data_IF_664147177376
#
_entry.id   IF_664147177376
#
_cell.length_a   1.000
_cell.length_b   1.000
_cell.length_c   1.000
_cell.angle_alpha   90.00
_cell.angle_beta   90.00
_cell.angle_gamma   90.00
#
_symmetry.space_group_name_H-M   'P 1'
#
loop_
_entity.id
_entity.type
_entity.pdbx_description
1 polymer ?
#
# COMPACT_ATOMS: atom_id res chain seq x y z
N UNK A 1 22.54 12.21 -17.76
CA UNK A 1 21.28 10.82 -17.37
C UNK A 1 21.47 10.46 -15.81
N UNK A 2 20.49 11.12 -15.67
CA UNK A 2 20.73 11.28 -13.65
C UNK A 2 19.86 9.36 -13.71
N UNK A 3 20.42 8.70 -12.96
CA UNK A 3 19.77 7.27 -12.85
C UNK A 3 19.18 7.38 -12.00
N UNK A 4 17.57 7.34 -12.11
CA UNK A 4 16.56 7.41 -11.11
C UNK A 4 16.85 6.42 -9.94
N UNK A 5 17.14 6.80 -9.03
CA UNK A 5 17.31 5.92 -7.73
C UNK A 5 15.96 5.16 -7.55
N UNK A 6 15.99 3.86 -8.52
CA UNK A 6 15.28 2.86 -7.96
C UNK A 6 14.91 2.34 -6.41
N UNK A 7 14.06 2.82 -5.92
CA UNK A 7 13.64 2.49 -4.76
C UNK A 7 13.30 0.59 -4.33
N UNK A 8 14.09 0.24 -4.39
CA UNK A 8 13.34 -1.50 -4.07
C UNK A 8 12.53 -1.79 -2.99
N UNK A 9 12.78 -1.77 -2.38
CA UNK A 9 12.93 -2.26 -0.90
C UNK A 9 11.92 -1.30 0.11
N UNK A 10 10.97 -1.64 0.53
CA UNK A 10 10.22 -0.92 1.15
C UNK A 10 9.85 -1.16 2.79
N UNK A 11 9.72 -0.56 3.68
CA UNK A 11 9.52 -0.75 5.14
C UNK A 11 8.27 -0.80 5.43
N UNK A 12 7.54 -1.84 5.66
CA UNK A 12 6.20 -2.15 6.14
C UNK A 12 5.62 -2.23 7.42
N UNK A 13 5.32 -2.00 8.50
CA UNK A 13 5.14 -1.74 9.78
C UNK A 13 3.48 -1.98 10.33
N UNK A 14 3.19 -2.85 11.04
CA UNK A 14 2.58 -3.01 11.40
C UNK A 14 2.56 -3.24 13.49
N UNK A 15 1.56 -2.85 14.05
CA UNK A 15 1.43 -2.84 15.28
C UNK A 15 -0.14 -3.07 16.05
N UNK A 16 0.52 -4.63 16.41
CA UNK A 16 -0.82 -5.26 17.07
C UNK A 16 -0.84 -4.51 18.51
N UNK A 17 -2.38 -4.48 19.42
CA UNK A 17 -2.18 -4.28 20.78
C UNK A 17 -0.75 -5.08 21.43
N UNK A 18 -0.39 -5.86 21.10
CA UNK A 18 0.64 -6.96 21.80
C UNK A 18 2.21 -7.27 21.36
N UNK A 19 1.97 -6.50 19.60
CA UNK A 19 3.19 -7.06 19.13
C UNK A 19 3.12 -6.05 18.07
N UNK A 20 4.97 -5.92 17.68
CA UNK A 20 5.32 -5.26 16.68
C UNK A 20 5.69 -6.49 15.43
N UNK A 21 5.54 -6.30 14.62
CA UNK A 21 5.58 -6.80 13.68
C UNK A 21 6.13 -6.17 12.19
N UNK A 22 7.40 -6.16 11.82
CA UNK A 22 7.92 -4.99 10.79
C UNK A 22 9.08 -5.86 9.79
N UNK A 23 8.18 -5.86 8.38
CA UNK A 23 8.43 -6.62 7.29
C UNK A 23 9.32 -5.49 6.10
N UNK A 24 9.90 -6.11 5.12
CA UNK A 24 10.88 -5.24 4.48
C UNK A 24 10.15 -5.88 2.97
N UNK A 25 9.66 -5.38 2.19
CA UNK A 25 8.51 -5.97 0.97
C UNK A 25 9.51 -5.24 -0.29
N UNK A 26 9.86 -5.85 -1.15
CA UNK A 26 10.40 -5.58 -2.36
C UNK A 26 9.45 -5.36 -3.52
N UNK A 27 9.58 -3.85 -3.62
CA UNK A 27 8.90 -3.29 -5.01
C UNK A 27 8.93 -3.25 -6.55
N UNK A 28 9.70 -4.57 -6.32
CA UNK A 28 9.60 -5.40 -7.81
C UNK A 28 9.23 -6.52 -8.12
N UNK A 29 9.22 -7.05 -7.01
CA UNK A 29 8.52 -8.60 -6.95
C UNK A 29 7.92 -9.02 -5.70
N UNK A 30 7.50 -7.51 -5.01
CA UNK A 30 6.39 -7.60 -4.43
C UNK A 30 6.68 -8.84 -3.55
N UNK A 31 7.84 -9.55 -3.20
CA UNK A 31 8.08 -10.36 -2.32
C UNK A 31 8.74 -9.95 -0.84
N UNK A 32 8.43 -10.53 0.09
CA UNK A 32 8.88 -10.43 1.57
C UNK A 32 10.52 -10.56 1.54
N UNK A 33 11.86 -9.86 1.68
CA UNK A 33 12.72 -10.27 1.71
C UNK A 33 13.51 -10.34 3.29
N UNK A 34 12.98 -9.79 4.72
CA UNK A 34 13.21 -10.26 5.64
C UNK A 34 12.00 -9.15 6.46
N UNK A 35 11.97 -10.20 7.66
CA UNK A 35 10.64 -9.59 9.02
C UNK A 35 10.92 -10.10 10.10
N UNK A 36 10.61 -9.52 11.24
CA UNK A 36 10.95 -9.10 11.89
C UNK A 36 9.46 -9.06 13.12
N UNK A 37 9.72 -10.03 14.37
CA UNK A 37 7.92 -9.79 14.97
C UNK A 37 8.60 -9.96 16.52
N UNK A 38 7.63 -9.40 17.59
CA UNK A 38 8.02 -9.41 18.51
C UNK A 38 7.34 -10.95 19.38
N UNK A 39 6.46 -11.62 18.38
CA UNK A 39 5.94 -12.64 17.94
C UNK A 39 6.81 -13.90 18.01
N UNK A 40 7.86 -13.91 17.84
CA UNK A 40 8.72 -14.80 17.64
C UNK A 40 9.54 -15.34 18.93
N UNK A 41 9.74 -16.68 18.93
CA UNK A 41 10.27 -17.25 20.23
C UNK A 41 11.33 -16.58 20.47
N UNK A 42 12.59 -16.26 19.69
CA UNK A 42 13.99 -14.88 19.91
C UNK A 42 13.52 -13.82 20.34
N UNK A 43 12.94 -13.19 19.73
CA UNK A 43 11.98 -12.31 21.07
C UNK A 43 11.17 -12.23 22.38
N UNK A 44 10.57 -13.67 22.20
CA UNK A 44 10.19 -13.80 23.42
C UNK A 44 11.25 -14.53 24.54
N UNK A 45 12.35 -14.94 24.02
CA UNK A 45 13.63 -14.97 25.49
C UNK A 45 14.29 -13.36 25.53
N UNK A 46 13.99 -12.64 24.57
CA UNK A 46 15.38 -11.55 24.24
C UNK A 46 14.50 -10.66 25.37
N UNK A 47 13.35 -10.01 25.64
CA UNK A 47 12.24 -9.40 25.96
C UNK A 47 12.05 -9.95 27.58
N UNK A 48 12.10 -10.92 27.43
CA UNK A 48 11.48 -11.74 28.69
C UNK A 48 9.81 -12.24 28.33
N UNK A 49 9.64 -12.88 29.23
CA UNK A 49 8.27 -13.74 28.93
C UNK A 49 6.94 -12.68 29.52
N UNK A 50 7.42 -11.99 30.69
CA UNK A 50 6.59 -10.45 30.90
C UNK A 50 6.66 -9.41 30.35
N UNK A 51 7.55 -9.56 29.81
CA UNK A 51 7.89 -7.91 29.00
C UNK A 51 6.62 -7.23 28.09
N UNK A 52 6.19 -5.61 28.20
CA UNK A 52 5.77 -5.41 27.20
C UNK A 52 6.19 -5.17 26.09
N UNK A 53 5.56 -6.33 24.72
CA UNK A 53 6.42 -6.76 23.62
C UNK A 53 6.07 -5.82 22.50
N UNK A 54 5.20 -4.46 23.13
CA UNK A 54 5.39 -3.48 22.29
C UNK A 54 5.84 -1.62 22.69
N UNK A 55 6.31 -2.24 23.71
CA UNK A 55 7.80 -0.73 23.84
C UNK A 55 8.67 -0.26 23.35
N UNK A 56 9.50 0.68 23.66
CA UNK A 56 10.32 1.18 22.53
C UNK A 56 11.31 0.58 22.88
N UNK A 57 11.59 -0.43 23.97
CA UNK A 57 12.85 -1.41 23.76
C UNK A 57 12.61 -2.40 22.76
N UNK A 58 11.34 -3.08 22.59
CA UNK A 58 10.23 -3.73 21.71
C UNK A 58 10.90 -3.14 20.05
N UNK A 59 10.72 -2.10 19.85
CA UNK A 59 10.79 -1.27 18.79
C UNK A 59 12.23 -1.37 18.24
N UNK A 60 12.98 -1.02 18.93
CA UNK A 60 14.57 -1.36 19.07
C UNK A 60 15.36 -2.68 18.84
N UNK A 61 14.83 -3.76 19.43
CA UNK A 61 15.08 -5.08 19.13
C UNK A 61 14.77 -5.38 17.97
N UNK A 62 13.50 -5.15 17.83
CA UNK A 62 13.27 -5.47 15.95
C UNK A 62 13.75 -4.64 15.26
N UNK A 63 14.36 -3.05 15.39
CA UNK A 63 15.22 -2.65 14.43
C UNK A 63 16.16 -3.57 14.29
N UNK A 64 16.89 -3.25 15.65
CA UNK A 64 18.61 -4.16 15.15
C UNK A 64 18.18 -5.78 14.57
N UNK A 65 17.27 -6.51 14.75
CA UNK A 65 17.10 -8.13 13.83
C UNK A 65 16.71 -7.81 12.64
N UNK A 66 16.24 -6.69 12.31
CA UNK A 66 16.10 -6.13 10.88
C UNK A 66 17.42 -5.61 10.23
N UNK A 67 17.94 -4.82 11.08
CA UNK A 67 19.38 -4.52 10.45
C UNK A 67 20.50 -6.09 10.08
N UNK A 68 20.60 -6.36 10.70
CA UNK A 68 21.46 -7.92 10.51
C UNK A 68 20.55 -8.10 9.66
N UNK A 69 19.62 -8.52 9.58
CA UNK A 69 19.45 -9.43 8.14
C UNK A 69 19.17 -8.55 6.70
N UNK A 70 18.97 -7.19 7.05
CA UNK A 70 19.24 -6.44 5.67
C UNK A 70 20.20 -6.64 5.38
N UNK A 71 22.09 -6.18 6.79
CA UNK A 71 22.92 -6.63 6.35
C UNK A 71 23.65 -7.91 5.49
N UNK A 72 22.82 -9.32 5.88
CA UNK A 72 23.23 -9.84 5.13
C UNK A 72 22.92 -10.47 3.76
N UNK A 73 21.36 -9.64 3.75
CA UNK A 73 21.46 -9.76 2.11
C UNK A 73 21.49 -8.50 1.24
N UNK A 74 22.63 -8.17 1.75
CA UNK A 74 22.97 -6.74 0.97
C UNK A 74 22.06 -5.54 0.69
N UNK A 75 21.28 -5.50 1.39
CA UNK A 75 20.50 -4.08 1.22
C UNK A 75 20.69 -3.46 1.59
N UNK A 76 20.75 -1.83 0.01
CA UNK A 76 21.79 -0.89 0.88
C UNK A 76 21.23 0.15 0.94
N UNK A 77 19.50 0.27 0.30
CA UNK A 77 18.35 1.66 0.47
C UNK A 77 17.44 1.03 0.83
N UNK A 78 16.70 1.53 1.86
CA UNK A 78 15.64 1.42 2.48
C UNK A 78 14.41 2.40 2.62
N UNK A 79 13.38 2.24 1.97
CA UNK A 79 12.27 3.39 2.11
C UNK A 79 10.92 3.19 2.81
N UNK A 80 10.55 4.28 3.30
CA UNK A 80 9.74 3.90 4.12
C UNK A 80 8.38 5.51 3.94
N UNK A 81 7.22 5.15 3.68
CA UNK A 81 6.03 6.19 2.85
C UNK A 81 5.55 6.79 4.04
N UNK A 82 5.63 6.40 5.78
CA UNK A 82 4.66 6.70 6.33
C UNK A 82 3.52 6.08 6.08
N UNK A 83 3.32 5.49 5.62
CA UNK A 83 1.50 4.94 5.56
C UNK A 83 1.43 3.84 6.84
N UNK A 84 0.52 3.93 7.70
CA UNK A 84 -0.26 2.93 8.53
C UNK A 84 -1.58 1.98 7.62
N UNK A 85 -1.30 0.65 8.14
CA UNK A 85 -1.87 -0.45 7.83
C UNK A 85 -3.20 -0.59 8.84
N UNK A 86 -3.70 0.54 9.63
CA UNK A 86 -5.07 -0.05 10.36
C UNK A 86 -5.17 1.84 10.95
N UNK A 87 -6.65 1.73 11.64
CA UNK A 87 -7.35 2.67 12.63
C UNK A 87 -7.02 3.07 13.89
N UNK A 88 -6.35 2.47 14.20
CA UNK A 88 -5.60 2.84 16.03
C UNK A 88 -5.23 3.76 16.39
N UNK A 89 -5.52 4.92 16.58
CA UNK A 89 -4.46 5.65 17.62
C UNK A 89 -3.39 5.84 16.58
N UNK A 90 -3.28 7.51 15.36
CA UNK A 90 -2.79 7.78 15.06
C UNK A 90 -1.28 8.10 15.34
N UNK A 91 -1.42 9.20 16.57
CA UNK A 91 0.01 9.60 17.80
C UNK A 91 0.77 8.49 17.96
N UNK A 92 0.39 7.71 18.96
CA UNK A 92 1.55 5.98 19.30
C UNK A 92 1.80 5.07 18.19
N UNK A 93 1.30 5.26 17.11
CA UNK A 93 1.69 4.54 15.89
C UNK A 93 3.12 4.90 15.27
N UNK A 94 2.91 6.73 15.30
CA UNK A 94 3.80 7.25 14.07
C UNK A 94 4.36 7.25 15.46
N UNK A 95 4.76 7.68 16.56
CA UNK A 95 5.83 7.45 17.37
C UNK A 95 7.00 6.47 17.74
N UNK A 96 6.34 5.22 17.32
CA UNK A 96 6.87 3.82 17.41
C UNK A 96 7.33 3.62 15.87
N UNK A 97 6.85 3.92 15.13
CA UNK A 97 7.37 3.24 13.78
C UNK A 97 8.28 4.71 13.32
N UNK A 98 8.33 5.81 13.73
CA UNK A 98 9.27 7.07 13.87
C UNK A 98 10.54 6.13 14.60
N UNK A 99 9.94 5.45 15.97
CA UNK A 99 11.23 5.36 16.94
C UNK A 99 11.96 3.88 15.90
N UNK A 100 11.19 3.04 15.25
CA UNK A 100 11.67 2.03 14.66
C UNK A 100 12.83 2.30 13.90
N UNK A 101 12.11 3.41 12.89
CA UNK A 101 13.01 4.02 11.81
C UNK A 101 14.19 4.51 12.16
N UNK A 102 14.31 5.55 12.85
CA UNK A 102 15.48 6.41 13.70
C UNK A 102 16.52 4.91 14.26
N UNK A 103 16.32 4.04 15.18
CA UNK A 103 16.65 2.82 15.47
C UNK A 103 17.71 2.03 14.36
N UNK A 104 16.76 1.91 13.42
CA UNK A 104 17.45 1.45 12.25
C UNK A 104 18.69 2.11 11.81
N UNK A 105 18.48 3.53 11.37
CA UNK A 105 19.75 4.61 11.24
C UNK A 105 20.88 4.39 12.62
N UNK A 106 20.19 4.18 13.74
CA UNK A 106 21.20 3.91 14.45
C UNK A 106 22.31 2.69 14.06
N UNK A 107 21.47 1.90 13.76
CA UNK A 107 22.19 0.49 13.97
C UNK A 107 23.11 0.01 12.82
N UNK A 108 22.20 0.94 11.72
CA UNK A 108 23.35 0.40 9.95
C UNK A 108 23.15 1.57 9.36
N UNK A 109 24.27 2.54 9.99
CA UNK A 109 24.70 3.73 8.81
C UNK A 109 25.32 3.74 7.96
N UNK A 110 25.28 2.74 7.36
CA UNK A 110 26.32 2.38 5.99
C UNK A 110 24.61 1.90 5.17
N UNK A 111 22.96 1.82 5.59
CA UNK A 111 22.00 1.72 4.80
C UNK A 111 21.24 3.00 4.71
N UNK A 112 21.36 3.48 3.37
CA UNK A 112 20.48 4.70 2.53
C UNK A 112 19.23 4.50 3.22
N UNK A 113 18.29 5.23 4.07
CA UNK A 113 17.33 5.63 4.66
C UNK A 113 16.75 6.87 4.02
N UNK A 114 15.55 6.56 2.86
CA UNK A 114 14.64 7.43 2.74
C UNK A 114 13.22 7.54 3.07
N UNK A 115 12.95 9.03 3.50
CA UNK A 115 11.64 9.20 3.64
C UNK A 115 11.06 9.82 2.68
N UNK A 116 10.20 9.44 2.18
CA UNK A 116 9.31 10.57 1.45
C UNK A 116 8.08 10.93 2.28
N UNK A 117 7.80 12.42 1.82
CA UNK A 117 6.42 13.02 1.96
C UNK A 117 6.04 12.71 1.09
N UNK A 118 4.41 12.65 0.88
CA UNK A 118 3.49 11.64 -0.16
C UNK A 118 3.54 12.80 -1.33
N UNK A 119 4.05 14.03 -1.35
CA UNK A 119 3.96 14.58 -2.69
C UNK A 119 4.71 14.13 -3.91
N UNK A 120 5.94 13.71 -3.38
CA UNK A 120 6.82 13.28 -4.76
C UNK A 120 6.29 11.82 -5.55
N UNK A 121 5.23 11.24 -4.42
CA UNK A 121 4.48 9.88 -5.29
C UNK A 121 3.23 10.14 -6.58
N UNK A 122 3.64 11.35 -6.42
CA UNK A 122 1.63 11.81 -7.49
C UNK A 122 2.58 11.78 -8.60
N UNK A 123 3.69 12.92 -8.88
CA UNK A 123 4.33 12.51 -10.48
C UNK A 123 4.79 11.51 -11.09
N UNK A 124 4.72 10.34 -10.08
CA UNK A 124 5.27 8.96 -10.77
C UNK A 124 3.83 8.40 -11.35
N UNK A 125 2.59 8.51 -10.79
CA UNK A 125 1.18 8.10 -11.46
C UNK A 125 0.64 9.00 -12.40
N UNK A 126 1.02 9.91 -12.25
CA UNK A 126 0.20 10.97 -13.53
C UNK A 126 0.91 10.86 -14.86
N UNK A 127 1.88 9.99 -14.88
CA UNK A 127 2.14 10.23 -16.66
C UNK A 127 1.69 8.25 -16.74
N UNK A 128 1.62 7.33 -16.25
CA UNK A 128 0.98 5.80 -16.59
C UNK A 128 -0.67 5.78 -16.70
N UNK A 129 -1.57 7.29 -16.79
CA UNK A 129 -2.58 7.26 -16.83
C UNK A 129 -3.12 8.11 -18.17
N UNK A 130 -2.06 7.94 -18.97
CA UNK A 130 -3.05 8.38 -20.57
C UNK A 130 -3.22 7.00 -20.70
N UNK A 131 -5.06 7.05 -21.31
CA UNK A 131 -5.90 5.93 -21.75
C UNK A 131 -6.62 4.79 -20.85
N UNK A 132 -7.64 5.14 -19.99
CA UNK A 132 -8.44 3.94 -19.69
C UNK A 132 -9.97 5.52 -19.39
N UNK A 133 -11.25 4.46 -20.10
CA UNK A 133 -12.16 5.59 -19.93
C UNK A 133 -12.56 5.23 -18.64
N UNK A 134 -12.09 4.62 -17.69
CA UNK A 134 -12.84 3.97 -16.49
C UNK A 134 -12.28 5.20 -15.50
N UNK A 135 -11.36 6.22 -15.45
CA UNK A 135 -11.21 7.26 -14.43
C UNK A 135 -12.26 8.43 -14.79
N UNK A 136 -13.14 8.54 -15.76
CA UNK A 136 -13.93 9.42 -15.43
C UNK A 136 -14.91 8.91 -14.15
N UNK A 137 -15.49 8.12 -13.64
CA UNK A 137 -15.87 7.93 -12.59
C UNK A 137 -15.47 8.30 -11.06
N UNK A 138 -14.03 8.06 -10.63
CA UNK A 138 -12.77 8.54 -10.10
C UNK A 138 -13.18 10.08 -9.87
N UNK A 139 -12.55 10.74 -11.02
CA UNK A 139 -13.07 12.39 -11.00
C UNK A 139 -14.04 12.97 -10.54
N UNK A 140 -15.51 12.18 -10.37
CA UNK A 140 -16.71 12.81 -9.87
C UNK A 140 -16.71 12.47 -8.80
N UNK A 141 -15.61 11.95 -8.30
CA UNK A 141 -15.71 11.95 -6.53
C UNK A 141 -14.83 13.05 -5.61
N UNK A 142 -14.38 13.84 -6.53
CA UNK A 142 -13.36 14.62 -5.51
C UNK A 142 -13.99 16.12 -5.89
N UNK A 143 -14.45 16.48 -6.81
CA UNK A 143 -15.24 17.94 -7.20
C UNK A 143 -16.38 18.34 -5.96
N UNK A 144 -16.56 19.83 -6.17
CA UNK A 144 -18.07 20.09 -5.67
C UNK A 144 -18.22 20.72 -6.57
N UNK A 145 -18.85 19.25 -7.16
CA UNK A 145 -19.73 19.68 -8.45
C UNK A 145 -21.08 19.55 -8.27
N UNK A 146 -21.03 20.76 -9.09
CA UNK A 146 -22.93 21.54 -9.25
C UNK A 146 -23.63 20.24 -9.13
N UNK A 147 -24.90 20.43 -8.02
CA UNK A 147 -26.23 19.06 -8.17
C UNK A 147 -26.67 19.15 -9.80
N UNK A 148 -26.71 19.59 -10.58
CA UNK A 148 -27.20 19.98 -11.69
C UNK A 148 -26.28 19.29 -12.65
N UNK A 149 -24.92 19.22 -12.42
CA UNK A 149 -24.02 18.23 -13.42
C UNK A 149 -24.29 16.96 -12.65
N UNK A 150 -24.27 16.85 -11.61
CA UNK A 150 -24.64 15.11 -11.05
C UNK A 150 -25.66 14.36 -11.29
N UNK A 151 -26.60 15.45 -11.68
CA UNK A 151 -28.36 14.92 -12.67
C UNK A 151 -28.09 14.66 -13.52
N UNK A 152 -27.13 15.52 -14.61
CA UNK A 152 -26.72 15.00 -15.94
C UNK A 152 -26.31 14.01 -15.73
N UNK A 153 -25.09 14.34 -15.44
CA UNK A 153 -24.62 12.44 -15.47
C UNK A 153 -25.09 11.62 -14.96
N UNK A 154 -26.13 11.23 -13.96
CA UNK A 154 -27.00 10.29 -13.79
C UNK A 154 -28.36 9.92 -14.71
N UNK A 155 -28.73 10.82 -15.38
CA UNK A 155 -29.49 11.00 -17.18
C UNK A 155 -28.92 10.07 -17.96
N UNK A 156 -27.41 10.68 -17.97
CA UNK A 156 -26.47 9.96 -18.96
C UNK A 156 -26.25 8.39 -19.02
N UNK A 157 -25.87 8.14 -17.66
CA UNK A 157 -26.34 6.79 -17.08
C UNK A 157 -27.12 5.74 -17.35
N UNK A 158 -28.02 6.44 -16.90
CA UNK A 158 -29.45 5.54 -17.23
C UNK A 158 -29.90 5.58 -18.39
N UNK A 159 -29.40 6.53 -19.05
CA UNK A 159 -29.98 6.69 -20.74
C UNK A 159 -29.55 5.42 -21.60
N UNK A 160 -28.10 5.38 -21.26
CA UNK A 160 -27.24 4.37 -21.36
C UNK A 160 -26.88 2.99 -21.07
N UNK A 161 -27.22 2.80 -19.99
CA UNK A 161 -27.95 1.43 -19.44
C UNK A 161 -29.21 1.04 -19.63
N UNK A 162 -30.15 1.78 -20.32
CA UNK A 162 -31.68 1.43 -21.22
C UNK A 162 -31.33 1.48 -22.70
N UNK A 163 -30.33 1.57 -23.22
CA UNK A 163 -29.70 1.66 -24.60
C UNK A 163 -29.08 0.14 -24.69
N UNK A 164 -28.20 -0.11 -23.86
CA UNK A 164 -27.46 -1.53 -23.80
C UNK A 164 -28.45 -2.56 -23.32
N UNK A 165 -29.56 -2.48 -22.61
CA UNK A 165 -31.11 -3.30 -22.20
C UNK A 165 -31.61 -3.40 -23.56
N UNK A 166 -31.92 -2.12 -24.21
CA UNK A 166 -32.63 -2.62 -25.83
C UNK A 166 -32.12 -3.33 -26.41
N UNK A 167 -30.68 -3.43 -26.59
CA UNK A 167 -29.32 -4.23 -27.67
C UNK A 167 -29.96 -5.31 -26.99
N UNK A 168 -29.26 -5.82 -25.75
CA UNK A 168 -29.41 -6.64 -25.09
C UNK A 168 -30.63 -7.94 -25.49
N UNK A 169 -31.68 -7.02 -25.70
CA UNK A 169 -33.32 -7.66 -25.63
C UNK A 169 -33.21 -7.94 -27.02
N UNK A 170 -32.83 -7.06 -27.95
CA UNK A 170 -32.64 -7.34 -30.07
C UNK A 170 -31.79 -8.47 -29.93
N UNK A 171 -30.77 -8.45 -29.22
CA UNK A 171 -30.12 -9.57 -29.99
C UNK A 171 -30.90 -11.01 -29.44
N UNK A 172 -31.38 -11.33 -28.24
CA UNK A 172 -31.85 -12.32 -27.91
C UNK A 172 -33.21 -12.73 -28.61
N UNK A 173 -33.97 -11.95 -29.31
CA UNK A 173 -35.08 -12.30 -30.09
C UNK A 173 -34.90 -12.28 -31.67
N UNK A 174 -33.48 -12.35 -32.08
CA UNK A 174 -32.88 -12.62 -33.56
C UNK A 174 -32.22 -14.47 -33.45
N UNK A 175 -32.08 -14.71 -32.41
CA UNK A 175 -31.49 -16.40 -32.33
C UNK A 175 -32.77 -17.23 -32.16
N UNK A 176 -33.95 -16.89 -31.71
CA UNK A 176 -35.17 -18.01 -31.77
C UNK A 176 -35.88 -17.99 -32.96
N UNK A 177 -35.49 -17.34 -34.33
CA UNK A 177 -36.20 -17.47 -35.43
C UNK A 177 -35.68 -18.00 -36.61
N UNK A 178 -34.01 -18.73 -36.18
CA UNK A 178 -33.47 -19.10 -36.98
C UNK A 178 -33.81 -20.69 -37.08
N UNK A 179 -34.63 -21.85 -36.66
CA UNK A 179 -34.82 -23.06 -36.72
C UNK A 179 -34.79 -23.29 -38.39
N UNK A 180 -33.95 -23.54 -39.03
CA UNK A 180 -33.77 -24.91 -40.85
C UNK A 180 -34.58 -26.17 -40.21
N UNK A 181 -35.74 -25.95 -41.15
CA UNK A 181 -36.29 -27.33 -41.19
C UNK A 181 -35.43 -28.40 -41.25
N UNK A 182 -35.35 -29.61 -40.77
CA UNK A 182 -35.55 -30.82 -41.33
C UNK A 182 -36.49 -31.91 -40.77
#
# INVERSE_FOLDING_TARGET
MHAKLVRPYHLKLFFSGKHIHASIISKIDKSCVVSASTNNATFKRILGEYAPKNDERACQEVARELAKKLAKKNVTSLYWDGEHTQKTTRKKFKDRAHHIWQSIAQVAPELRLEQTKREDEVEEEEQKTEKDPLTVKALAKESKIDPEFRRQMWALVSQRQQQEWQRGRKHRNMEETSSPEL
#
